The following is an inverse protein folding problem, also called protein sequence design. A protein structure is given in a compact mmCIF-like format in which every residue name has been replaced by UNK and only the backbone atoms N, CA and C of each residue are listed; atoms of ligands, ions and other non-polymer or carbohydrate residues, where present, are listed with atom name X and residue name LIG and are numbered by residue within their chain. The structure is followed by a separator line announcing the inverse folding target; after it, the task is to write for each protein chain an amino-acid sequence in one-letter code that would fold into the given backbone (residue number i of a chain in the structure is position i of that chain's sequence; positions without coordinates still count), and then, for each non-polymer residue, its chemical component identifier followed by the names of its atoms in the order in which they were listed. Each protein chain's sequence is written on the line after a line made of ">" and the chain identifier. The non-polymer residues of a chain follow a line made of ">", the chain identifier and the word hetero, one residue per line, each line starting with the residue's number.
data_IF_472858948019
#
_entry.id   IF_472858948019
#
_cell.length_a   1.000
_cell.length_b   1.000
_cell.length_c   1.000
_cell.angle_alpha   90.00
_cell.angle_beta   90.00
_cell.angle_gamma   90.00
#
_symmetry.space_group_name_H-M   'P 1'
#
loop_
_entity.id
_entity.type
_entity.pdbx_description
1 polymer ?
#
# COMPACT_ATOMS: atom_id res chain seq x y z
N UNK A 1 -1.16 12.51 -3.67
CA UNK A 1 -0.37 13.46 -2.78
C UNK A 1 0.23 12.63 -1.48
N UNK A 2 1.06 12.95 -1.08
CA UNK A 2 1.74 12.02 0.27
C UNK A 2 1.06 11.57 1.20
N UNK A 3 -0.32 12.67 1.69
CA UNK A 3 -1.10 12.25 2.55
C UNK A 3 -2.12 11.25 2.09
N UNK A 4 -2.75 10.91 0.85
CA UNK A 4 -3.39 9.65 0.82
C UNK A 4 -2.91 8.52 0.78
N UNK A 5 -1.87 8.45 0.60
CA UNK A 5 -0.38 7.24 0.56
C UNK A 5 -0.47 6.93 2.14
N UNK A 6 0.11 8.19 2.77
CA UNK A 6 0.08 8.16 4.42
C UNK A 6 -0.93 7.27 5.26
N UNK A 7 -2.23 8.12 4.39
CA UNK A 7 -3.70 7.55 5.15
C UNK A 7 -3.96 6.22 4.88
N UNK A 8 -3.66 5.63 3.95
CA UNK A 8 -3.83 4.47 3.26
C UNK A 8 -2.98 3.29 3.79
N UNK A 9 -1.55 3.93 4.00
CA UNK A 9 -0.20 2.61 5.12
C UNK A 9 -0.86 2.51 6.29
N UNK A 10 -1.90 3.61 6.59
CA UNK A 10 -2.24 3.04 8.41
C UNK A 10 -3.69 2.42 8.12
N UNK A 11 -3.81 1.56 7.01
CA UNK A 11 -4.48 0.73 7.23
C UNK A 11 -4.11 -0.76 7.87
N UNK A 12 -2.61 -0.92 7.09
CA UNK A 12 -1.39 -1.84 7.66
C UNK A 12 -0.59 -1.55 8.86
N UNK A 13 -0.16 -0.41 8.75
CA UNK A 13 0.96 0.21 9.93
C UNK A 13 -0.26 1.04 10.58
N UNK A 14 -0.52 -0.03 12.10
CA UNK A 14 -0.70 0.78 13.84
C UNK A 14 -0.36 1.97 13.55
N UNK A 15 -1.26 3.31 13.80
CA UNK A 15 -1.23 4.31 14.82
C UNK A 15 -0.12 4.31 15.96
N UNK A 16 0.86 5.40 15.88
CA UNK A 16 1.78 5.44 17.07
C UNK A 16 3.12 4.48 17.04
N UNK A 17 2.98 3.45 15.81
CA UNK A 17 4.76 2.94 15.79
C UNK A 17 5.15 4.02 14.58
N UNK A 18 6.56 4.32 14.76
CA UNK A 18 7.53 4.61 13.80
C UNK A 18 7.75 3.56 12.45
N UNK A 19 7.23 4.10 11.26
CA UNK A 19 7.55 3.48 10.33
C UNK A 19 9.13 2.78 10.41
N UNK A 20 10.51 3.81 11.05
CA UNK A 20 11.71 3.44 11.02
C UNK A 20 11.78 1.82 11.98
N UNK A 21 10.86 1.90 12.77
CA UNK A 21 11.27 0.19 13.76
C UNK A 21 10.70 -0.97 12.90
N UNK A 22 10.05 -0.47 11.41
CA UNK A 22 9.64 -1.81 10.63
C UNK A 22 10.37 -1.96 10.30
N UNK A 23 11.34 -4.25 9.85
CA UNK A 23 12.43 -4.30 9.28
C UNK A 23 12.23 -3.75 7.66
N UNK A 24 12.97 -4.07 7.15
CA UNK A 24 13.01 -3.74 5.06
C UNK A 24 12.21 -5.14 5.21
N UNK A 25 11.92 -6.63 5.88
CA UNK A 25 11.09 -7.50 5.17
C UNK A 25 10.20 -6.85 5.34
N UNK A 26 9.59 -6.57 6.73
CA UNK A 26 7.82 -5.77 6.56
C UNK A 26 7.81 -4.57 6.00
N UNK A 27 8.41 -3.66 5.68
CA UNK A 27 8.30 -2.66 4.75
C UNK A 27 8.38 -3.16 2.70
N UNK A 28 8.90 -4.45 2.88
CA UNK A 28 8.24 -4.96 1.78
C UNK A 28 7.23 -5.97 1.59
N UNK A 29 6.44 -6.21 2.86
CA UNK A 29 5.19 -7.06 2.50
C UNK A 29 4.20 -5.89 2.54
N UNK A 30 4.40 -4.77 3.29
CA UNK A 30 3.10 -3.88 3.72
C UNK A 30 3.16 -2.92 2.24
N UNK A 31 4.39 -2.83 1.13
CA UNK A 31 3.99 -2.64 -0.12
C UNK A 31 3.60 -3.54 -1.13
N UNK A 32 3.91 -4.68 -1.18
CA UNK A 32 3.29 -5.78 -1.30
C UNK A 32 1.88 -6.05 -1.43
N UNK A 33 1.16 -5.35 -0.02
CA UNK A 33 0.11 -5.92 0.13
C UNK A 33 -0.59 -4.54 -0.18
N UNK A 34 0.08 -3.16 -0.21
CA UNK A 34 -0.34 -1.79 -0.68
C UNK A 34 -0.70 -2.48 -2.47
N UNK A 35 0.32 -2.64 -3.11
CA UNK A 35 -0.29 -3.05 -5.37
C UNK A 35 -1.17 -4.22 -4.77
N UNK A 36 -1.05 -5.16 -4.16
CA UNK A 36 -2.14 -6.17 -4.25
C UNK A 36 -3.44 -5.94 -3.97
N UNK A 37 -3.73 -4.36 -2.94
CA UNK A 37 -5.07 -4.63 -2.22
C UNK A 37 -5.72 -3.68 -3.20
N UNK A 38 -7.35 -4.11 -3.76
CA UNK A 38 -8.57 -3.45 -4.35
C UNK A 38 -8.56 -2.39 -4.16
N UNK A 39 -8.69 -1.08 -4.95
CA UNK A 39 -9.22 0.37 -4.51
C UNK A 39 -10.21 0.76 -5.13
N UNK A 40 -11.05 1.32 -4.74
CA UNK A 40 -12.32 2.36 -5.36
C UNK A 40 -11.62 3.15 -6.56
N UNK A 41 -10.67 3.94 -6.46
CA UNK A 41 -10.36 4.38 -7.31
C UNK A 41 -9.87 3.87 -8.87
N UNK A 42 -9.72 2.37 -8.42
CA UNK A 42 -9.18 1.23 -10.00
C UNK A 42 -10.32 0.38 -10.18
N UNK A 43 -11.73 0.96 -9.58
CA UNK A 43 -13.28 0.26 -9.65
C UNK A 43 -12.82 -0.76 -9.62
N UNK A 44 -12.65 -0.93 -8.12
CA UNK A 44 -12.03 -2.57 -7.60
C UNK A 44 -11.16 -3.51 -7.82
N UNK A 45 -10.08 -2.67 -8.60
CA UNK A 45 -8.72 -3.39 -8.91
C UNK A 45 -7.79 -2.99 -8.43
N UNK A 46 -6.53 -3.63 -7.89
CA UNK A 46 -5.83 -3.41 -7.32
C UNK A 46 -4.90 -2.02 -8.18
N UNK A 47 -3.74 -1.96 -7.62
CA UNK A 47 -2.62 -1.06 -8.73
C UNK A 47 -1.63 -1.91 -9.42
N UNK A 48 -1.54 -3.65 -9.24
CA UNK A 48 -0.71 -4.61 -9.65
C UNK A 48 -1.37 -4.76 -11.32
N UNK A 49 -3.12 -4.88 -10.61
CA UNK A 49 -3.86 -5.08 -11.56
C UNK A 49 -3.78 -4.32 -13.04
N UNK A 50 -3.50 -2.97 -12.26
CA UNK A 50 -4.18 -1.89 -13.79
C UNK A 50 -2.85 -1.99 -14.40
N UNK A 51 -1.50 -1.97 -13.26
CA UNK A 51 0.17 -2.31 -13.92
C UNK A 51 -0.31 -2.96 -15.44
N UNK A 52 -0.38 -4.32 -15.20
CA UNK A 52 -0.34 -5.44 -15.61
C UNK A 52 -1.57 -5.21 -17.12
N UNK A 53 -2.57 -4.60 -16.64
CA UNK A 53 -3.32 -3.96 -17.49
C UNK A 53 -2.51 -3.41 -18.92
N UNK A 54 -1.98 -2.33 -18.85
CA UNK A 54 -1.17 -1.05 -19.37
C UNK A 54 0.04 -1.71 -20.02
N UNK A 55 0.70 -3.07 -19.58
CA UNK A 55 2.05 -3.53 -19.85
C UNK A 55 1.73 -4.71 -20.04
#
# INVERSE_FOLDING_TARGET
>A
SNEINNRFLRKEITKGEAINNYSSAQIIATNDWMNHYPRAMFNGHSSMDIYRKAF
#
